data_IF_472643387434
#
_entry.id   IF_472643387434
#
_cell.length_a   1.000
_cell.length_b   1.000
_cell.length_c   1.000
_cell.angle_alpha   90.00
_cell.angle_beta   90.00
_cell.angle_gamma   90.00
#
_symmetry.space_group_name_H-M   'P 1'
#
loop_
_entity.id
_entity.type
_entity.pdbx_description
1 polymer ?
#
# COMPACT_ATOMS: atom_id res chain seq x y z
N UNK A 1 -2.18 9.50 6.75
CA UNK A 1 -3.84 7.98 6.70
C UNK A 1 -3.17 7.09 7.57
N UNK A 2 -4.20 6.19 8.46
CA UNK A 2 -3.41 4.82 8.76
C UNK A 2 -3.25 3.99 7.82
N UNK A 3 -2.29 3.46 7.87
CA UNK A 3 -2.90 1.70 7.17
C UNK A 3 -3.25 0.83 7.90
N UNK A 4 -3.79 -0.01 7.48
CA UNK A 4 -4.73 -1.10 8.00
C UNK A 4 -4.18 -2.36 7.62
N UNK A 5 -3.89 -3.05 8.89
CA UNK A 5 -3.88 -4.73 9.05
C UNK A 5 -5.16 -5.69 8.62
N UNK A 6 -4.94 -6.68 8.02
CA UNK A 6 -6.46 -7.73 7.89
C UNK A 6 -7.15 -7.36 8.96
N UNK A 7 -6.84 -7.51 10.28
CA UNK A 7 -7.36 -7.61 11.76
C UNK A 7 -8.43 -6.11 12.16
N UNK A 8 -7.56 -5.28 12.09
CA UNK A 8 -8.49 -3.79 11.93
C UNK A 8 -8.87 -3.55 10.29
N UNK A 9 -9.11 -4.12 9.36
CA UNK A 9 -9.95 -3.88 8.28
C UNK A 9 -11.31 -5.12 9.07
N UNK A 10 -11.06 -5.89 9.27
CA UNK A 10 -12.29 -6.66 9.30
C UNK A 10 -13.19 -6.24 11.10
N UNK A 11 -12.21 -5.39 11.95
CA UNK A 11 -12.83 -4.70 13.01
C UNK A 11 -13.57 -3.37 12.72
N UNK A 12 -12.99 -2.57 11.62
CA UNK A 12 -13.96 -1.80 11.02
C UNK A 12 -14.95 -2.20 10.21
N UNK A 13 -15.33 -2.96 9.36
CA UNK A 13 -16.26 -3.79 9.09
C UNK A 13 -17.43 -4.61 10.31
N UNK A 14 -17.46 -4.57 11.44
CA UNK A 14 -17.77 -5.14 12.73
C UNK A 14 -18.16 -4.19 13.50
N UNK A 15 -17.42 -3.08 13.21
CA UNK A 15 -17.63 -1.80 14.65
C UNK A 15 -18.68 -0.90 14.01
N UNK A 16 -18.71 -0.56 12.44
CA UNK A 16 -19.79 0.26 11.64
C UNK A 16 -21.21 -0.23 11.96
N UNK A 17 -21.04 -0.86 11.59
CA UNK A 17 -22.48 -1.62 12.03
C UNK A 17 -23.14 -1.52 13.42
N UNK A 18 -22.26 -2.00 13.99
CA UNK A 18 -22.66 -1.97 15.59
C UNK A 18 -23.12 -0.58 16.24
N UNK A 19 -22.16 0.29 16.14
CA UNK A 19 -21.95 1.54 16.97
C UNK A 19 -22.01 2.80 16.31
N UNK A 20 -21.96 2.98 14.54
CA UNK A 20 -22.51 4.06 13.42
C UNK A 20 -23.70 3.98 12.98
N UNK A 21 -24.23 2.71 13.43
CA UNK A 21 -25.61 2.24 12.53
C UNK A 21 -25.52 2.44 11.11
N UNK A 22 -24.48 1.73 10.49
CA UNK A 22 -23.90 2.21 9.01
C UNK A 22 -24.44 1.04 8.84
N UNK A 23 -25.18 0.05 7.63
CA UNK A 23 -25.47 -1.26 7.25
C UNK A 23 -24.09 -1.45 5.96
N UNK A 24 -23.72 -2.73 6.65
CA UNK A 24 -22.51 -3.09 5.81
C UNK A 24 -22.86 -3.20 4.01
N UNK A 25 -23.89 -3.12 3.65
CA UNK A 25 -24.98 -3.09 2.46
C UNK A 25 -24.48 -1.79 1.87
N UNK A 26 -24.27 -0.22 2.87
CA UNK A 26 -23.88 0.99 2.55
C UNK A 26 -22.63 1.09 1.97
N UNK A 27 -21.29 0.59 2.75
CA UNK A 27 -20.31 0.32 3.03
C UNK A 27 -19.96 -0.55 1.64
N UNK A 28 -20.19 -1.87 1.49
CA UNK A 28 -20.17 -2.45 -0.17
C UNK A 28 -20.88 -1.34 -1.15
N UNK A 29 -22.26 -0.42 -0.76
CA UNK A 29 -21.91 -0.07 -2.28
C UNK A 29 -21.16 1.09 -2.63
N UNK A 30 -20.76 1.93 -1.17
CA UNK A 30 -19.97 3.51 -1.84
C UNK A 30 -18.34 2.19 -2.39
N UNK A 31 -17.76 1.00 -2.11
CA UNK A 31 -16.98 0.24 -2.05
C UNK A 31 -17.07 -0.01 -3.95
N UNK A 32 -17.98 -0.57 -3.79
CA UNK A 32 -18.78 -0.66 -5.86
C UNK A 32 -18.81 0.18 -6.76
N UNK A 33 -19.17 1.52 -6.07
CA UNK A 33 -19.08 2.69 -6.83
C UNK A 33 -17.64 3.26 -7.02
N UNK A 34 -16.86 2.96 -5.89
CA UNK A 34 -15.71 3.65 -5.78
C UNK A 34 -14.70 2.86 -6.76
N UNK A 35 -14.71 1.66 -7.18
CA UNK A 35 -14.33 0.52 -7.96
C UNK A 35 -14.67 1.28 -9.07
N UNK A 36 -16.37 1.36 -9.97
CA UNK A 36 -16.45 1.66 -11.20
C UNK A 36 -15.93 3.33 -11.24
N UNK A 37 -16.02 4.12 -10.09
CA UNK A 37 -15.65 5.74 -10.71
C UNK A 37 -14.40 5.55 -10.93
N UNK A 38 -13.36 4.70 -10.05
CA UNK A 38 -12.21 4.26 -10.73
C UNK A 38 -11.44 3.80 -11.65
N UNK A 39 -12.65 3.07 -12.27
CA UNK A 39 -12.34 2.34 -13.81
C UNK A 39 -12.66 3.55 -15.08
N UNK A 40 -13.57 4.33 -14.53
CA UNK A 40 -13.84 5.22 -15.70
C UNK A 40 -12.86 6.11 -15.74
N UNK A 41 -12.35 6.71 -14.45
CA UNK A 41 -11.42 7.88 -14.22
C UNK A 41 -9.91 7.45 -15.04
N UNK A 42 -9.86 5.90 -14.65
CA UNK A 42 -8.48 5.84 -15.33
C UNK A 42 -8.68 4.98 -17.16
N UNK A 43 -9.68 4.29 -17.39
CA UNK A 43 -9.60 3.62 -18.65
C UNK A 43 -10.73 3.84 -19.27
N UNK A 44 -11.51 4.65 -19.31
CA UNK A 44 -12.68 5.78 -19.66
C UNK A 44 -11.98 6.67 -21.03
N UNK A 45 -11.28 6.61 -21.50
CA UNK A 45 -10.76 7.09 -22.47
C UNK A 45 -10.60 5.65 -23.87
N UNK A 46 -10.09 4.63 -23.18
CA UNK A 46 -10.79 3.46 -23.74
C UNK A 46 -11.98 3.17 -23.99
N UNK A 47 -13.25 3.26 -23.22
CA UNK A 47 -14.65 2.98 -23.59
C UNK A 47 -14.90 4.01 -24.44
N UNK A 48 -14.51 5.31 -25.14
CA UNK A 48 -14.72 5.92 -25.28
C UNK A 48 -14.78 5.93 -27.08
N UNK A 49 -13.49 5.67 -27.42
CA UNK A 49 -12.91 5.23 -28.49
C UNK A 49 -13.26 4.10 -29.13
N UNK A 50 -13.92 2.95 -28.46
CA UNK A 50 -14.22 1.74 -28.93
C UNK A 50 -15.84 1.15 -27.85
N UNK A 51 -16.43 2.15 -28.02
CA UNK A 51 -17.60 2.27 -27.45
C UNK A 51 -18.70 0.49 -27.58
N UNK A 52 -18.36 -0.32 -28.62
CA UNK A 52 -18.92 -1.18 -28.72
C UNK A 52 -18.34 -2.56 -28.88
N UNK A 53 -17.08 -2.57 -28.91
CA UNK A 53 -16.69 -3.98 -28.58
C UNK A 53 -15.60 -4.11 -27.50
N UNK A 54 -15.53 -2.83 -26.20
CA UNK A 54 -14.70 -3.46 -25.60
C UNK A 54 -15.63 -3.99 -24.17
N UNK A 55 -15.42 -4.55 -23.27
CA UNK A 55 -16.09 -4.33 -22.14
C UNK A 55 -15.48 -5.12 -21.07
N UNK A 56 -15.63 -4.77 -19.63
CA UNK A 56 -15.63 -5.18 -18.29
C UNK A 56 -15.78 -6.47 -17.72
N UNK A 57 -14.65 -7.34 -17.84
CA UNK A 57 -15.43 -8.80 -17.12
C UNK A 57 -15.22 -8.00 -15.64
N UNK A 58 -15.77 -8.90 -14.99
CA UNK A 58 -15.80 -9.22 -13.98
C UNK A 58 -15.67 -10.22 -12.91
N UNK A 59 -14.11 -10.95 -12.71
CA UNK A 59 -14.19 -12.35 -12.46
C UNK A 59 -14.52 -12.62 -10.68
N UNK A 60 -15.51 -12.79 -10.48
CA UNK A 60 -16.61 -12.41 -8.57
C UNK A 60 -16.43 -14.05 -7.90
N UNK A 61 -15.54 -14.22 -7.03
CA UNK A 61 -15.75 -15.20 -5.99
C UNK A 61 -17.42 -15.13 -5.29
N UNK A 62 -17.71 -15.92 -4.56
CA UNK A 62 -18.96 -15.57 -4.05
C UNK A 62 -18.70 -14.97 -2.52
N UNK A 63 -17.81 -15.20 -2.27
CA UNK A 63 -17.76 -13.69 -1.16
C UNK A 63 -18.22 -12.47 -1.01
N UNK A 64 -17.73 -11.69 -0.03
CA UNK A 64 -17.94 -10.06 0.02
C UNK A 64 -17.36 -9.13 -0.77
N UNK A 65 -16.23 -10.00 -1.47
CA UNK A 65 -15.12 -8.98 -2.59
C UNK A 65 -15.74 -9.26 -4.07
N UNK A 66 -15.94 -10.65 -4.00
CA UNK A 66 -16.90 -11.16 -5.04
C UNK A 66 -18.40 -9.71 -5.07
N UNK A 67 -19.14 -9.31 -4.35
CA UNK A 67 -20.23 -8.52 -4.15
C UNK A 67 -19.74 -7.13 -4.46
N UNK A 68 -18.37 -6.56 -4.08
CA UNK A 68 -18.28 -5.63 -4.16
C UNK A 68 -18.07 -5.15 -5.73
N UNK A 69 -17.67 -6.78 -6.91
CA UNK A 69 -17.36 -6.65 -8.11
C UNK A 69 -18.81 -6.24 -8.43
N UNK A 70 -19.60 -7.25 -8.11
CA UNK A 70 -21.40 -6.88 -8.37
C UNK A 70 -21.82 -5.59 -8.52
N UNK A 71 -21.59 -5.02 -7.70
CA UNK A 71 -21.71 -3.41 -6.97
C UNK A 71 -21.34 -2.59 -8.21
N UNK A 72 -19.88 -3.11 -8.07
CA UNK A 72 -19.24 -1.76 -9.48
C UNK A 72 -19.99 -2.34 -10.67
N UNK A 73 -20.05 -3.32 -11.51
CA UNK A 73 -20.91 -3.41 -12.27
C UNK A 73 -21.89 -3.13 -12.99
N UNK A 74 -22.82 -2.85 -11.50
CA UNK A 74 -24.16 -2.07 -11.75
C UNK A 74 -23.65 -0.99 -11.93
N UNK A 75 -22.97 0.11 -11.15
CA UNK A 75 -22.78 1.34 -11.74
C UNK A 75 -22.32 1.48 -13.01
N UNK A 76 -21.25 0.54 -13.57
CA UNK A 76 -20.69 0.57 -15.22
C UNK A 76 -21.69 0.68 -16.15
N UNK A 77 -22.70 -0.57 -15.76
CA UNK A 77 -24.00 -0.67 -16.75
C UNK A 77 -24.71 0.34 -16.53
N UNK A 78 -25.16 1.33 -15.67
CA UNK A 78 -25.55 2.60 -15.36
C UNK A 78 -25.04 3.55 -15.91
N UNK A 79 -23.45 3.88 -16.72
CA UNK A 79 -22.66 4.32 -17.27
C UNK A 79 -22.65 4.08 -18.48
N UNK A 80 -23.65 3.01 -19.29
CA UNK A 80 -23.48 2.41 -20.62
C UNK A 80 -22.48 1.80 -20.96
N UNK A 81 -21.46 1.62 -20.04
CA UNK A 81 -20.40 0.50 -20.37
C UNK A 81 -20.64 -0.91 -20.34
N UNK A 82 -20.25 -1.61 -21.39
CA UNK A 82 -20.57 -3.12 -21.26
C UNK A 82 -19.77 -4.14 -20.08
N UNK A 83 -20.77 -4.70 -19.73
CA UNK A 83 -19.81 -5.63 -18.43
C UNK A 83 -20.65 -6.68 -18.86
N UNK A 84 -19.47 -8.18 -18.21
CA UNK A 84 -20.30 -9.26 -17.67
C UNK A 84 -19.56 -9.90 -16.61
N UNK A 85 -20.35 -10.38 -16.01
CA UNK A 85 -20.01 -11.20 -14.76
C UNK A 85 -19.56 -12.76 -15.30
N UNK A 86 -18.36 -13.15 -14.53
CA UNK A 86 -18.16 -14.38 -14.72
C UNK A 86 -17.81 -15.19 -12.93
N UNK A 87 -18.30 -15.81 -13.16
CA UNK A 87 -18.80 -16.19 -11.53
C UNK A 87 -17.87 -17.47 -11.36
N UNK A 88 -17.18 -17.59 -10.08
CA UNK A 88 -15.73 -18.67 -9.51
C UNK A 88 -16.71 -19.36 -8.21
N UNK A 89 -16.66 -20.53 -8.31
CA UNK A 89 -17.59 -21.30 -7.37
C UNK A 89 -19.18 -21.32 -7.20
N UNK A 90 -19.31 -22.09 -6.20
CA UNK A 90 -20.62 -22.46 -6.03
C UNK A 90 -21.40 -21.37 -5.54
N UNK A 91 -22.64 -21.35 -5.71
CA UNK A 91 -23.82 -19.86 -5.97
C UNK A 91 -24.22 -20.17 -4.40
N UNK A 92 -24.88 -21.76 -4.04
CA UNK A 92 -25.59 -21.78 -2.82
C UNK A 92 -24.13 -21.68 -1.63
N UNK A 93 -23.09 -20.92 -1.50
CA UNK A 93 -22.21 -20.76 -0.44
C UNK A 93 -21.83 -19.56 -0.68
N UNK A 94 -22.82 -18.90 -1.11
CA UNK A 94 -22.51 -17.05 -1.64
C UNK A 94 -22.80 -16.61 -0.18
N UNK A 95 -22.17 -15.49 0.17
CA UNK A 95 -22.35 -14.68 1.17
C UNK A 95 -23.69 -13.71 1.33
N UNK A 96 -24.05 -13.31 2.60
CA UNK A 96 -25.57 -12.79 2.42
C UNK A 96 -26.00 -11.89 1.68
N UNK A 97 -24.74 -10.68 1.66
CA UNK A 97 -24.20 -9.61 0.83
C UNK A 97 -24.13 -9.95 -0.23
N UNK A 98 -23.26 -10.83 -1.23
CA UNK A 98 -23.36 -11.30 -2.35
C UNK A 98 -24.55 -11.96 -2.87
N UNK A 99 -25.35 -12.85 -2.33
CA UNK A 99 -26.74 -13.11 -2.75
C UNK A 99 -27.50 -11.99 -2.81
N UNK A 100 -27.62 -11.49 -2.24
CA UNK A 100 -28.72 -9.88 -2.17
C UNK A 100 -28.34 -9.13 -3.39
N UNK A 101 -27.05 -8.91 -3.23
CA UNK A 101 -26.73 -8.35 -4.93
C UNK A 101 -25.95 -8.76 -5.89
N UNK A 102 -26.18 -10.30 -6.39
CA UNK A 102 -26.50 -11.35 -7.20
C UNK A 102 -28.03 -10.99 -7.35
N UNK A 103 -28.92 -10.84 -6.68
CA UNK A 103 -30.41 -10.94 -7.35
C UNK A 103 -30.38 -9.42 -7.85
N UNK A 104 -30.09 -8.67 -7.57
CA UNK A 104 -29.93 -6.97 -8.03
C UNK A 104 -29.26 -7.47 -9.22
N UNK A 105 -28.55 -7.60 -9.59
CA UNK A 105 -27.65 -7.58 -10.87
C UNK A 105 -28.61 -8.48 -11.92
N UNK A 106 -29.13 -9.37 -11.39
CA UNK A 106 -29.71 -10.30 -12.74
C UNK A 106 -31.13 -10.17 -12.78
N UNK A 107 -31.94 -8.91 -11.69
CA UNK A 107 -33.24 -8.01 -12.55
C UNK A 107 -32.73 -7.35 -12.78
N UNK A 108 -31.29 -6.47 -13.08
CA UNK A 108 -31.18 -5.78 -13.78
C UNK A 108 -30.59 -5.93 -15.33
N UNK A 109 -30.69 -7.76 -15.93
CA UNK A 109 -30.37 -8.05 -16.47
C UNK A 109 -28.49 -8.17 -17.16
N UNK A 110 -28.05 -7.81 -16.33
CA UNK A 110 -26.59 -7.87 -16.64
C UNK A 110 -25.80 -9.44 -17.33
N UNK A 111 -25.29 -9.38 -17.97
CA UNK A 111 -25.13 -10.75 -18.45
C UNK A 111 -23.73 -11.64 -17.13
N UNK A 112 -24.05 -12.74 -16.52
CA UNK A 112 -23.83 -13.61 -15.99
C UNK A 112 -23.33 -14.95 -16.11
N UNK A 113 -22.60 -15.07 -16.17
CA UNK A 113 -22.04 -16.25 -17.05
C UNK A 113 -21.07 -17.41 -15.87
N UNK A 114 -20.83 -18.58 -15.58
CA UNK A 114 -19.61 -19.27 -15.02
C UNK A 114 -18.40 -19.01 -15.64
N UNK A 115 -17.34 -18.74 -14.53
CA UNK A 115 -16.07 -18.07 -15.85
C UNK A 115 -15.88 -19.48 -16.37
N UNK A 116 -15.60 -20.63 -15.94
CA UNK A 116 -15.68 -22.07 -17.05
C UNK A 116 -16.46 -21.71 -18.68
N UNK A 117 -17.52 -21.02 -18.60
CA UNK A 117 -17.97 -21.01 -19.58
C UNK A 117 -17.75 -19.86 -20.61
N UNK A 118 -17.07 -18.77 -19.66
CA UNK A 118 -16.99 -17.43 -20.70
C UNK A 118 -15.61 -17.73 -21.75
N UNK A 119 -15.79 -17.23 -22.94
CA UNK A 119 -15.19 -17.53 -24.28
C UNK A 119 -14.77 -15.87 -24.70
N UNK A 120 -15.40 -15.65 -24.42
CA UNK A 120 -15.67 -14.04 -25.48
C UNK A 120 -14.22 -13.02 -25.12
N UNK A 121 -13.01 -13.55 -25.01
CA UNK A 121 -11.77 -12.79 -23.78
C UNK A 121 -11.22 -11.69 -25.04
N UNK A 122 -11.77 -11.89 -26.74
CA UNK A 122 -11.19 -10.51 -27.42
C UNK A 122 -11.85 -9.46 -27.29
N UNK A 123 -13.00 -9.39 -26.81
CA UNK A 123 -13.87 -8.21 -26.29
C UNK A 123 -13.06 -7.59 -25.33
N UNK A 124 -12.54 -8.44 -24.14
CA UNK A 124 -12.06 -7.88 -22.71
C UNK A 124 -11.08 -6.80 -22.93
N UNK A 125 -11.61 -5.71 -22.44
CA UNK A 125 -10.47 -4.39 -22.06
C UNK A 125 -9.99 -4.36 -20.71
N UNK A 126 -10.93 -4.52 -19.80
CA UNK A 126 -9.96 -4.66 -18.53
C UNK A 126 -11.32 -6.05 -18.04
N UNK A 127 -9.90 -7.07 -17.46
CA UNK A 127 -10.58 -8.07 -16.05
C UNK A 127 -10.19 -7.24 -14.77
N UNK A 128 -11.22 -6.92 -13.93
CA UNK A 128 -11.34 -7.18 -12.68
C UNK A 128 -12.02 -8.18 -11.24
N UNK A 129 -10.38 -8.80 -11.08
CA UNK A 129 -10.74 -9.70 -10.15
C UNK A 129 -11.28 -9.61 -8.79
N UNK A 130 -12.28 -10.23 -7.72
CA UNK A 130 -12.77 -10.09 -6.81
C UNK A 130 -12.99 -11.39 -6.54
N UNK A 131 -12.10 -12.35 -6.64
CA UNK A 131 -11.78 -14.21 -5.70
C UNK A 131 -11.89 -13.83 -4.61
N UNK A 132 -11.25 -12.73 -4.18
CA UNK A 132 -10.77 -12.84 -2.27
C UNK A 132 -10.37 -11.53 -1.84
N UNK A 133 -10.35 -10.88 -0.65
CA UNK A 133 -10.02 -9.58 -0.61
C UNK A 133 -8.87 -10.18 0.71
N UNK A 134 -9.23 -8.56 1.75
CA UNK A 134 -8.36 -9.33 3.26
C UNK A 134 -8.24 -10.64 3.96
N UNK A 135 -9.62 -11.49 3.57
CA UNK A 135 -9.67 -12.75 4.36
C UNK A 135 -8.59 -13.84 4.18
N UNK A 136 -7.61 -13.33 2.53
CA UNK A 136 -6.78 -14.46 2.76
C UNK A 136 -5.66 -14.65 3.22
N UNK A 137 -5.14 -15.59 3.45
CA UNK A 137 -3.86 -16.53 4.00
C UNK A 137 -3.21 -17.35 4.04
N UNK A 138 -1.73 -17.51 3.66
CA UNK A 138 -1.26 -18.71 3.16
C UNK A 138 -1.34 -18.83 2.11
N UNK A 139 -1.52 -19.98 1.43
CA UNK A 139 -1.75 -20.77 0.06
C UNK A 139 -2.93 -20.76 -0.62
N UNK A 140 -2.80 -20.49 -1.90
CA UNK A 140 -4.00 -20.20 -2.58
C UNK A 140 -4.80 -21.80 -3.20
N UNK A 141 -5.81 -21.89 -3.19
CA UNK A 141 -6.63 -23.36 -3.57
C UNK A 141 -6.40 -23.25 -4.68
N UNK A 142 -5.99 -24.67 -5.64
CA UNK A 142 -5.56 -25.23 -6.53
C UNK A 142 -7.16 -24.53 -7.76
N UNK A 143 -8.92 -24.21 -6.85
CA UNK A 143 -9.42 -23.98 -7.78
C UNK A 143 -9.31 -22.45 -8.05
N UNK A 144 -8.73 -21.72 -7.40
CA UNK A 144 -8.22 -20.12 -7.54
C UNK A 144 -6.75 -20.05 -7.91
N UNK A 145 -6.15 -20.84 -8.19
CA UNK A 145 -5.01 -20.92 -9.04
C UNK A 145 -5.08 -21.42 -10.55
N UNK A 146 -6.25 -22.19 -10.31
CA UNK A 146 -6.35 -22.55 -12.24
C UNK A 146 -7.35 -21.03 -12.66
N UNK A 147 -7.88 -20.45 -12.07
CA UNK A 147 -8.57 -19.31 -12.57
C UNK A 147 -7.55 -18.17 -12.65
N UNK A 148 -6.30 -18.35 -11.70
CA UNK A 148 -5.77 -17.08 -12.28
C UNK A 148 -4.49 -17.41 -13.44
N UNK A 149 -4.36 -19.11 -13.72
CA UNK A 149 -3.34 -19.27 -14.32
C UNK A 149 -4.70 -18.96 -16.05
N UNK A 150 -5.93 -19.29 -15.77
CA UNK A 150 -6.68 -19.02 -17.00
C UNK A 150 -6.67 -17.16 -17.50
N UNK A 151 -6.83 -16.29 -16.15
CA UNK A 151 -6.77 -15.58 -16.43
C UNK A 151 -5.24 -14.89 -17.17
N UNK A 152 -4.26 -15.40 -16.82
CA UNK A 152 -2.99 -14.89 -17.10
C UNK A 152 -2.69 -15.09 -18.84
N UNK A 153 -2.89 -16.49 -18.84
CA UNK A 153 -2.84 -16.90 -20.65
C UNK A 153 -3.38 -15.94 -21.35
N UNK A 154 -4.90 -15.48 -20.84
CA UNK A 154 -5.82 -14.81 -22.06
C UNK A 154 -5.00 -13.25 -21.73
N UNK A 155 -4.55 -12.65 -21.07
CA UNK A 155 -4.25 -11.43 -20.52
C UNK A 155 -2.62 -11.33 -22.05
N UNK A 156 -1.78 -12.55 -21.39
CA UNK A 156 -0.69 -12.61 -22.52
C UNK A 156 -1.28 -12.48 -23.89
N UNK A 157 -2.35 -13.24 -24.41
CA UNK A 157 -2.71 -13.73 -25.70
C UNK A 157 -3.21 -11.74 -25.95
N UNK A 158 -4.14 -11.26 -25.11
CA UNK A 158 -5.51 -9.87 -25.20
C UNK A 158 -5.12 -8.39 -24.88
N UNK A 159 -4.27 -8.91 -23.80
CA UNK A 159 -3.39 -7.40 -23.50
C UNK A 159 -4.16 -6.44 -22.80
N UNK A 160 -5.44 -6.73 -21.88
CA UNK A 160 -6.42 -6.64 -20.89
C UNK A 160 -5.85 -5.77 -19.82
N UNK A 161 -6.64 -4.73 -19.38
CA UNK A 161 -5.91 -4.47 -18.10
C UNK A 161 -6.44 -5.19 -16.94
N UNK A 162 -5.21 -5.43 -15.93
CA UNK A 162 -5.98 -6.23 -14.31
C UNK A 162 -5.79 -5.51 -13.58
N UNK A 163 -6.86 -5.77 -13.17
CA UNK A 163 -7.59 -5.01 -11.69
C UNK A 163 -7.45 -5.69 -10.72
N UNK A 164 -7.18 -5.67 -8.78
CA UNK A 164 -7.80 -6.42 -8.37
C UNK A 164 -8.98 -5.76 -7.50
N UNK A 165 -9.78 -6.05 -6.49
CA UNK A 165 -10.45 -5.12 -5.74
C UNK A 165 -10.19 -5.61 -4.40
N UNK A 166 -10.04 -4.69 -3.47
CA UNK A 166 -9.04 -4.53 -1.97
C UNK A 166 -7.80 -5.09 -1.96
N UNK A 167 -7.41 -6.22 -2.72
CA UNK A 167 -5.94 -6.59 -2.04
C UNK A 167 -6.14 -7.93 -3.37
N UNK A 168 -5.15 -7.81 -4.25
CA UNK A 168 -4.70 -9.03 -5.02
C UNK A 168 -4.80 -10.61 -4.46
N UNK A 169 -5.71 -11.33 -5.16
CA UNK A 169 -5.68 -12.84 -5.17
C UNK A 169 -4.69 -13.27 -4.63
N UNK A 170 -4.16 -13.66 -3.02
CA UNK A 170 -3.23 -14.37 -2.83
C UNK A 170 -2.02 -13.60 -2.09
N UNK A 171 -2.63 -12.04 -2.24
CA UNK A 171 -1.59 -11.53 -1.47
C UNK A 171 -1.97 -11.58 0.29
N UNK A 172 -1.09 -11.37 1.30
CA UNK A 172 -2.01 -11.32 2.39
C UNK A 172 -2.02 -9.58 3.35
N UNK A 173 -3.08 -9.08 3.02
CA UNK A 173 -3.44 -7.76 3.59
C UNK A 173 -2.63 -7.41 4.64
N UNK A 174 -1.66 -8.04 5.61
CA UNK A 174 -1.11 -7.55 6.77
C UNK A 174 0.66 -7.73 6.16
N UNK A 175 1.11 -8.78 5.96
CA UNK A 175 2.12 -8.81 5.50
C UNK A 175 2.77 -8.51 4.20
N UNK A 176 2.18 -8.41 3.02
CA UNK A 176 2.33 -8.49 2.13
C UNK A 176 2.84 -10.14 1.39
N UNK A 177 2.99 -10.79 1.76
CA UNK A 177 3.27 -12.27 1.45
C UNK A 177 2.76 -12.74 0.47
N UNK A 178 2.87 -13.49 -0.29
CA UNK A 178 2.26 -13.89 -1.71
C UNK A 178 2.28 -15.15 -2.37
N UNK A 179 1.40 -15.87 -2.31
CA UNK A 179 1.04 -17.24 -3.16
C UNK A 179 2.49 -16.83 -4.28
N UNK A 180 2.59 -18.40 -4.55
CA UNK A 180 3.03 -18.29 -5.95
C UNK A 180 3.06 -17.87 -7.03
N UNK A 181 1.27 -18.38 -7.23
CA UNK A 181 0.65 -17.95 -8.14
C UNK A 181 -0.19 -16.63 -8.43
N UNK A 182 -0.09 -15.83 -7.26
CA UNK A 182 -0.33 -14.56 -7.36
C UNK A 182 -0.14 -13.85 -8.62
N UNK A 183 -0.77 -13.27 -9.26
CA UNK A 183 -0.37 -12.03 -10.95
C UNK A 183 -0.11 -10.94 -9.77
N UNK A 184 0.61 -10.30 -11.27
CA UNK A 184 0.99 -8.72 -11.34
C UNK A 184 -0.36 -7.61 -11.21
N UNK A 185 -0.82 -6.99 -11.10
CA UNK A 185 -1.86 -6.34 -11.26
C UNK A 185 -1.41 -4.40 -12.16
N UNK A 186 -2.02 -4.23 -12.62
CA UNK A 186 -2.08 -2.99 -13.00
C UNK A 186 -2.59 -1.82 -12.27
N UNK A 187 -3.45 -2.24 -11.09
CA UNK A 187 -4.41 -1.09 -10.26
C UNK A 187 -4.90 -2.60 -9.69
N UNK A 188 -4.66 -1.78 -8.37
CA UNK A 188 -6.12 -2.06 -6.89
C UNK A 188 -6.57 -1.31 -6.56
N UNK A 189 -7.84 -1.71 -6.42
CA UNK A 189 -8.79 -0.40 -5.75
C UNK A 189 -9.12 -1.07 -4.37
N UNK A 190 -8.34 -0.39 -2.89
CA UNK A 190 -8.88 -0.60 -2.05
C UNK A 190 -9.61 0.48 -1.20
N UNK A 191 -10.49 0.05 -0.14
CA UNK A 191 -11.24 0.61 1.02
C UNK A 191 -11.24 1.32 1.50
N UNK A 192 -11.26 2.40 2.45
CA UNK A 192 -11.04 3.28 2.97
C UNK A 192 -9.79 3.89 3.45
N UNK A 193 -9.08 3.00 3.98
CA UNK A 193 -7.46 3.00 3.63
C UNK A 193 -6.60 2.32 3.18
N UNK A 194 -5.43 2.23 3.11
CA UNK A 194 -4.46 1.30 2.38
C UNK A 194 -4.01 0.32 2.98
N UNK A 195 -3.93 -1.11 2.57
CA UNK A 195 -3.75 -2.22 3.85
C UNK A 195 -2.26 -2.35 3.58
N UNK A 196 -1.59 -2.63 4.79
CA UNK A 196 -0.45 -3.01 5.31
C UNK A 196 0.70 -3.20 4.30
N UNK A 197 0.10 -4.91 3.74
CA UNK A 197 0.80 -5.57 2.65
C UNK A 197 0.61 -5.08 1.60
N UNK A 198 -0.46 -3.89 0.90
CA UNK A 198 0.18 -3.33 -0.38
C UNK A 198 1.36 -2.35 -0.13
N UNK A 199 1.60 -1.97 0.52
CA UNK A 199 3.45 -1.44 1.23
C UNK A 199 4.62 -2.08 0.96
N UNK A 200 3.88 -3.12 1.30
CA UNK A 200 5.37 -4.49 1.84
C UNK A 200 5.05 -5.47 0.72
N UNK A 201 6.47 -5.54 0.27
CA UNK A 201 6.92 -6.92 -0.96
C UNK A 201 7.05 -7.83 -0.06
N UNK A 202 6.76 -8.77 -1.19
CA UNK A 202 6.27 -8.48 -2.55
C UNK A 202 4.80 -8.22 -3.14
N UNK A 203 4.07 -8.08 -2.03
CA UNK A 203 2.71 -7.74 -2.26
C UNK A 203 2.47 -5.67 -3.12
N UNK A 204 3.14 -5.00 -2.87
CA UNK A 204 3.67 -3.89 -3.02
C UNK A 204 3.64 -3.67 -4.61
N UNK A 205 4.74 -5.11 -5.10
CA UNK A 205 4.98 -4.77 -6.73
C UNK A 205 4.25 -5.81 -7.54
N UNK A 206 3.20 -6.09 -6.52
CA UNK A 206 1.96 -7.14 -7.42
C UNK A 206 0.91 -5.84 -7.46
N UNK A 207 0.62 -5.62 -6.30
CA UNK A 207 -0.58 -4.44 -6.45
C UNK A 207 -0.48 -3.55 -7.63
N UNK A 208 0.38 -3.20 -8.51
CA UNK A 208 0.06 -2.18 -9.60
C UNK A 208 0.20 -0.49 -8.47
N UNK A 209 -0.79 0.29 -9.61
CA UNK A 209 -1.34 1.44 -8.80
C UNK A 209 -2.27 1.07 -7.93
N UNK A 210 -2.05 1.65 -6.69
CA UNK A 210 -2.98 1.29 -5.92
C UNK A 210 -4.45 2.86 -5.50
N UNK A 211 -5.27 2.54 -5.78
CA UNK A 211 -6.55 3.76 -5.74
C UNK A 211 -7.24 3.60 -4.26
N UNK A 212 -7.07 4.27 -3.67
CA UNK A 212 -8.30 4.12 -1.44
C UNK A 212 -9.25 4.71 -2.40
N UNK A 213 -10.32 3.61 -2.69
CA UNK A 213 -11.96 4.36 -2.33
C UNK A 213 -12.05 4.87 -0.93
N UNK A 214 -13.35 5.54 -0.87
CA UNK A 214 -13.80 6.20 0.37
C UNK A 214 -15.19 4.87 0.89
N UNK A 215 -15.10 4.91 2.13
CA UNK A 215 -16.57 4.13 2.26
C UNK A 215 -17.72 4.92 3.24
N UNK A 216 -17.55 6.24 3.20
CA UNK A 216 -18.66 7.51 3.47
C UNK A 216 -19.23 6.82 4.83
N UNK A 217 -17.84 6.81 5.46
CA UNK A 217 -18.37 6.87 6.91
C UNK A 217 -16.74 7.45 7.72
N UNK A 218 -16.89 7.82 8.81
CA UNK A 218 -15.55 8.11 9.21
C UNK A 218 -15.22 6.64 10.05
N UNK A 219 -14.56 6.16 9.65
CA UNK A 219 -14.21 4.19 9.61
C UNK A 219 -12.95 4.63 10.86
N UNK A 220 -12.48 5.38 11.24
CA UNK A 220 -10.75 6.11 11.91
C UNK A 220 -11.44 5.96 13.51
N UNK A 221 -13.21 5.92 13.57
CA UNK A 221 -13.82 6.30 14.92
C UNK A 221 -13.25 4.47 15.74
N UNK A 222 -13.21 3.68 14.77
CA UNK A 222 -13.01 2.41 15.00
C UNK A 222 -11.78 1.99 15.65
N UNK A 223 -10.92 2.93 15.45
CA UNK A 223 -9.42 2.48 15.61
C UNK A 223 -9.03 3.80 16.86
N UNK A 224 -10.17 3.94 17.59
CA UNK A 224 -9.88 4.25 18.95
C UNK A 224 -9.46 3.52 20.37
N UNK A 225 -9.33 4.18 21.07
CA UNK A 225 -7.95 3.63 21.95
C UNK A 225 -8.43 2.08 22.89
N UNK A 226 -9.89 1.85 22.60
CA UNK A 226 -10.23 0.45 23.17
C UNK A 226 -10.45 -0.62 21.32
N UNK A 227 -9.57 -0.22 20.51
CA UNK A 227 -9.14 -1.03 19.70
C UNK A 227 -8.08 -2.31 19.65
N UNK A 228 -8.40 -3.48 19.50
CA UNK A 228 -7.65 -4.68 19.80
C UNK A 228 -5.96 -4.95 19.24
N UNK A 229 -5.93 -3.92 18.03
CA UNK A 229 -4.91 -4.01 17.85
C UNK A 229 -4.06 -2.51 17.97
N UNK A 230 -2.45 -2.86 17.43
CA UNK A 230 -1.84 -1.66 17.16
C UNK A 230 -2.02 -0.92 16.18
N UNK A 231 -2.55 0.48 16.19
CA UNK A 231 -3.32 1.92 15.03
C UNK A 231 -1.79 2.59 14.82
N UNK A 232 -0.39 2.16 15.26
CA UNK A 232 0.69 3.28 15.40
C UNK A 232 1.16 3.04 13.65
N UNK A 233 0.71 2.25 12.41
CA UNK A 233 1.37 3.12 11.53
C UNK A 233 0.60 3.72 10.29
N UNK A 234 1.29 4.82 10.02
CA UNK A 234 0.68 5.90 9.00
C UNK A 234 1.49 5.75 7.81
N UNK A 235 0.66 6.33 6.70
CA UNK A 235 1.17 6.33 5.56
C UNK A 235 0.79 8.29 5.40
N UNK A 236 2.37 8.44 4.69
CA UNK A 236 2.41 10.22 4.48
C UNK A 236 2.11 9.63 2.62
N UNK A 237 1.06 10.67 2.43
CA UNK A 237 1.02 11.02 0.76
C UNK A 237 1.87 12.49 0.88
N UNK A 238 2.38 12.61 -0.30
CA UNK A 238 2.94 14.16 -0.82
C UNK A 238 1.96 14.75 -0.63
N UNK A 239 0.47 15.16 -0.31
CA UNK A 239 -0.11 16.39 0.16
C UNK A 239 -0.19 16.66 1.39
N UNK A 240 -0.11 15.59 1.77
CA UNK A 240 -0.20 15.36 3.89
C UNK A 240 1.42 15.73 4.12
N UNK A 241 2.26 15.27 3.51
CA UNK A 241 4.00 15.76 3.64
C UNK A 241 3.96 16.96 4.14
N UNK A 242 3.40 18.16 2.63
CA UNK A 242 3.63 19.08 2.45
C UNK A 242 3.06 20.30 3.69
N UNK A 243 1.52 19.31 4.40
CA UNK A 243 0.95 20.41 5.61
C UNK A 243 2.21 19.86 6.92
N UNK A 244 2.64 19.33 7.05
CA UNK A 244 3.09 18.48 8.48
C UNK A 244 4.87 19.82 8.44
N UNK A 245 5.45 20.20 6.84
CA UNK A 245 6.68 20.62 7.20
C UNK A 245 5.66 22.21 7.63
N UNK A 246 7.12 22.42 9.15
CA UNK A 246 6.29 23.59 9.64
C UNK A 246 7.11 24.54 8.77
N UNK A 247 6.20 26.08 8.99
CA UNK A 247 7.39 27.15 8.19
C UNK A 247 7.90 27.94 9.27
N UNK A 248 9.40 28.16 8.89
CA UNK A 248 10.66 28.71 9.08
C UNK A 248 10.01 30.02 10.17
N UNK A 249 10.34 30.30 11.19
CA UNK A 249 9.99 31.61 11.43
C UNK A 249 11.20 32.32 11.33
N UNK A 250 10.66 33.83 10.89
CA UNK A 250 11.48 34.90 10.57
C UNK A 250 12.99 34.83 11.63
N UNK A 251 12.51 34.42 12.68
CA UNK A 251 13.69 34.63 14.13
C UNK A 251 14.27 33.86 13.89
N UNK A 252 14.21 32.11 13.51
CA UNK A 252 14.69 30.89 13.53
C UNK A 252 16.83 31.08 13.85
N UNK A 253 17.07 30.70 14.30
CA UNK A 253 18.52 30.08 14.15
C UNK A 253 19.00 28.93 14.03
N UNK A 254 19.76 28.49 13.85
CA UNK A 254 20.73 27.21 13.35
C UNK A 254 20.22 25.83 14.46
N UNK A 255 20.07 26.27 15.20
CA UNK A 255 19.97 25.53 16.86
C UNK A 255 18.38 25.26 17.15
N UNK A 256 17.56 25.92 16.37
CA UNK A 256 15.91 25.73 16.52
C UNK A 256 15.65 24.96 15.93
N UNK A 257 16.49 24.89 14.25
CA UNK A 257 15.94 23.87 13.26
C UNK A 257 16.61 22.44 12.99
N UNK A 258 16.73 21.80 14.45
CA UNK A 258 17.07 20.52 14.80
C UNK A 258 18.32 20.67 14.81
N UNK A 259 19.00 19.34 15.37
CA UNK A 259 20.36 18.94 15.26
C UNK A 259 20.41 17.25 14.92
N UNK A 260 21.13 16.99 13.80
CA UNK A 260 20.84 15.76 13.40
C UNK A 260 22.42 14.41 13.41
N UNK A 261 22.39 13.49 13.30
CA UNK A 261 23.32 13.00 13.52
C UNK A 261 23.29 12.04 12.24
N UNK A 262 24.22 11.60 11.89
CA UNK A 262 24.51 10.45 10.48
C UNK A 262 25.34 9.65 11.30
N UNK A 263 25.45 8.03 11.05
CA UNK A 263 26.46 7.61 11.54
C UNK A 263 26.38 6.33 10.79
N UNK A 264 27.32 6.15 9.96
CA UNK A 264 27.83 5.46 8.66
C UNK A 264 29.31 5.31 8.22
N UNK A 265 29.29 4.95 7.05
CA UNK A 265 30.18 4.77 6.16
C UNK A 265 31.17 3.51 6.70
N UNK A 266 32.14 3.33 5.70
CA UNK A 266 33.27 2.24 5.97
C UNK A 266 34.22 2.42 4.99
N UNK A 267 35.68 1.75 5.05
CA UNK A 267 36.61 1.71 4.18
C UNK A 267 36.15 1.71 2.89
N UNK A 268 35.54 0.85 2.13
CA UNK A 268 34.98 1.15 1.05
C UNK A 268 33.60 1.40 0.19
N UNK A 269 32.58 2.28 1.27
CA UNK A 269 31.45 2.96 1.43
C UNK A 269 31.25 4.16 1.89
N UNK A 270 31.76 5.38 1.21
CA UNK A 270 32.14 6.86 1.37
C UNK A 270 30.43 7.32 1.41
N UNK A 271 30.30 7.23 0.42
CA UNK A 271 29.28 8.20 -0.86
C UNK A 271 28.24 7.93 0.24
N UNK A 272 27.22 6.89 0.78
CA UNK A 272 25.91 7.14 1.19
C UNK A 272 25.86 7.98 2.59
N UNK A 273 26.87 8.15 3.57
CA UNK A 273 26.59 8.71 4.50
C UNK A 273 27.25 10.15 4.47
N UNK A 274 27.57 10.49 2.92
CA UNK A 274 28.01 11.97 2.82
C UNK A 274 26.45 12.04 2.13
N UNK A 275 26.11 11.76 1.20
CA UNK A 275 24.34 11.80 0.51
C UNK A 275 23.58 12.02 2.12
N UNK A 276 23.58 11.34 2.55
CA UNK A 276 22.66 11.68 3.94
C UNK A 276 22.83 12.60 4.71
N UNK A 277 24.11 12.93 4.65
CA UNK A 277 24.33 14.13 5.17
C UNK A 277 24.17 15.74 4.66
N UNK A 278 24.04 15.62 3.41
CA UNK A 278 23.75 16.82 2.35
C UNK A 278 22.08 16.76 2.15
N UNK A 279 21.70 15.54 2.13
CA UNK A 279 20.02 15.47 2.19
C UNK A 279 19.06 16.10 3.56
N UNK A 280 20.12 15.91 4.74
CA UNK A 280 19.81 16.68 5.70
C UNK A 280 19.74 17.49 5.72
N UNK A 281 21.13 18.28 5.50
CA UNK A 281 21.32 19.96 5.55
C UNK A 281 20.08 20.02 4.05
N UNK A 282 19.83 19.84 3.07
CA UNK A 282 18.89 20.05 2.18
C UNK A 282 17.39 20.39 2.51
N UNK A 283 17.28 19.15 3.49
CA UNK A 283 15.63 18.71 3.85
C UNK A 283 15.57 20.14 5.23
N UNK A 284 16.58 21.00 5.39
CA UNK A 284 16.50 22.00 6.16
C UNK A 284 16.95 21.56 8.00
N UNK A 285 17.65 20.48 8.03
CA UNK A 285 18.47 20.51 9.25
C UNK A 285 18.97 21.58 9.66
N UNK A 286 19.05 22.30 10.80
CA UNK A 286 19.80 23.41 11.40
C UNK A 286 21.07 23.17 12.09
N UNK A 287 21.50 21.87 12.01
CA UNK A 287 23.12 21.35 12.35
C UNK A 287 22.88 19.79 12.16
N UNK A 288 24.14 19.89 11.17
CA UNK A 288 24.24 17.99 10.53
C UNK A 288 25.62 17.91 10.86
N UNK A 289 25.87 16.90 11.81
CA UNK A 289 26.75 16.05 12.29
C UNK A 289 27.05 14.26 11.57
N UNK A 290 28.08 14.09 11.15
CA UNK A 290 28.63 12.95 10.04
C UNK A 290 29.60 12.11 10.68
N UNK A 291 29.18 11.18 11.33
CA UNK A 291 30.23 10.07 12.19
C UNK A 291 30.90 9.31 11.32
N UNK A 292 32.35 9.17 11.13
CA UNK A 292 32.62 8.12 10.09
C UNK A 292 34.05 7.32 10.76
N UNK A 293 34.25 6.68 10.41
CA UNK A 293 35.74 5.66 11.25
C UNK A 293 36.65 6.49 10.58
N UNK A 294 37.50 6.77 11.59
CA UNK A 294 38.53 7.90 11.32
C UNK A 294 39.76 7.60 10.08
N UNK A 295 39.65 6.16 9.69
CA UNK A 295 40.52 5.79 8.50
C UNK A 295 39.82 6.85 7.01
N UNK A 296 38.64 6.97 7.37
CA UNK A 296 38.10 7.50 5.66
C UNK A 296 37.39 9.01 6.13
N UNK A 297 37.68 9.53 7.40
CA UNK A 297 37.52 10.67 7.96
C UNK A 297 37.62 11.93 6.44
N UNK A 298 39.55 12.07 6.53
CA UNK A 298 39.92 12.80 5.82
C UNK A 298 39.13 13.26 4.01
N UNK A 299 38.83 11.48 3.45
CA UNK A 299 38.41 11.73 2.66
C UNK A 299 36.68 12.20 2.35
N UNK A 300 36.33 11.77 3.06
CA UNK A 300 34.96 12.42 4.15
C UNK A 300 34.75 13.73 4.01
N UNK A 301 35.62 14.74 4.61
CA UNK A 301 35.46 15.41 5.22
C UNK A 301 35.90 16.08 3.53
N UNK A 302 37.00 15.83 3.13
CA UNK A 302 36.94 16.78 1.96
C UNK A 302 36.18 16.72 0.72
N UNK A 303 34.89 16.14 0.76
CA UNK A 303 33.56 15.42 -0.20
C UNK A 303 32.51 16.08 0.27
N UNK A 304 32.52 16.60 1.36
CA UNK A 304 31.03 16.89 2.37
C UNK A 304 31.02 18.23 2.08
N UNK A 305 29.95 19.06 1.96
CA UNK A 305 29.87 20.26 2.06
C UNK A 305 30.08 20.64 3.29
N UNK A 306 30.36 22.44 3.26
CA UNK A 306 30.74 23.15 4.51
C UNK A 306 29.85 23.03 5.46
N UNK A 307 28.44 22.84 5.54
CA UNK A 307 27.90 22.61 6.80
C UNK A 307 28.08 21.71 7.21
N UNK A 308 28.57 20.42 6.70
CA UNK A 308 28.39 19.16 7.40
C UNK A 308 29.75 19.09 8.54
N UNK A 309 29.24 18.72 9.93
CA UNK A 309 30.57 18.96 11.00
C UNK A 309 31.11 17.07 10.73
N UNK A 310 32.00 16.79 10.16
CA UNK A 310 32.45 15.42 10.11
C UNK A 310 32.96 15.16 11.73
N UNK A 311 32.97 14.24 12.08
CA UNK A 311 33.24 13.21 13.60
C UNK A 311 34.07 12.18 13.55
N UNK A 312 34.81 12.12 14.01
CA UNK A 312 35.45 10.43 14.20
C UNK A 312 34.37 9.34 14.87
N UNK A 313 34.29 8.21 14.67
CA UNK A 313 33.23 7.46 14.94
C UNK A 313 33.51 6.86 16.10
N UNK A 314 35.04 6.84 16.56
CA UNK A 314 35.52 6.53 17.64
C UNK A 314 35.28 6.85 18.80
N UNK A 315 35.14 8.40 18.76
CA UNK A 315 34.46 8.74 19.48
C UNK A 315 32.65 9.35 20.23
N UNK A 316 32.21 8.49 19.45
CA UNK A 316 30.74 8.48 19.40
C UNK A 316 30.62 7.78 21.02
N UNK A 317 31.24 7.31 21.67
CA UNK A 317 30.92 6.44 23.16
C UNK A 317 31.16 7.51 24.17
N UNK A 318 31.57 8.80 23.31
CA UNK A 318 31.78 10.62 24.40
C UNK A 318 30.71 11.08 23.92
N UNK A 319 30.03 10.63 22.82
CA UNK A 319 28.99 11.82 22.04
C UNK A 319 28.03 11.72 22.74
N UNK A 320 27.59 12.83 23.72
CA UNK A 320 25.99 13.10 24.31
C UNK A 320 25.05 13.23 23.37
N UNK A 321 24.10 11.30 23.11
CA UNK A 321 23.37 11.54 22.13
C UNK A 321 21.82 12.06 21.90
N UNK A 322 21.61 12.69 23.63
CA UNK A 322 20.98 13.57 23.63
C UNK A 322 20.65 14.48 23.40
N UNK A 323 21.40 15.46 22.50
CA UNK A 323 21.80 17.12 22.41
C UNK A 323 21.47 16.87 20.80
N UNK A 324 21.25 15.55 20.32
CA UNK A 324 20.38 15.66 19.01
C UNK A 324 18.88 15.20 18.97
N UNK A 325 18.16 15.43 17.69
CA UNK A 325 17.00 15.76 17.98
C UNK A 325 16.60 14.39 17.07
N UNK A 326 17.14 13.55 16.12
CA UNK A 326 17.59 12.81 15.58
C UNK A 326 18.78 12.10 15.22
N UNK A 327 18.97 10.74 15.00
CA UNK A 327 20.35 9.80 14.90
C UNK A 327 19.80 9.25 13.55
N UNK A 328 20.17 8.83 12.49
CA UNK A 328 20.50 8.06 11.63
C UNK A 328 21.79 7.51 11.40
N UNK A 329 21.47 6.24 11.33
CA UNK A 329 22.21 5.07 11.08
C UNK A 329 22.16 3.96 10.30
N UNK A 330 23.58 3.61 9.46
CA UNK A 330 23.37 2.56 8.81
C UNK A 330 24.26 2.96 7.24
N UNK A 331 23.61 4.08 6.76
CA UNK A 331 24.24 4.53 5.58
C UNK A 331 25.69 4.22 4.75
N UNK A 332 26.46 3.03 4.65
CA UNK A 332 27.52 2.37 3.95
C UNK A 332 28.21 2.04 5.18
N UNK A 333 27.53 1.53 6.24
CA UNK A 333 28.20 1.06 7.42
C UNK A 333 28.72 -0.37 7.50
N UNK A 334 28.00 -1.24 6.25
CA UNK A 334 28.73 -2.89 6.21
C UNK A 334 28.00 -3.37 6.76
N UNK A 335 28.24 -4.78 7.17
CA UNK A 335 27.43 -5.83 7.69
C UNK A 335 28.57 -6.16 8.51
N UNK A 336 29.52 -5.56 9.26
CA UNK A 336 30.34 -6.88 10.25
C UNK A 336 29.95 -6.80 11.72
N UNK A 337 30.61 -7.59 12.35
CA UNK A 337 29.70 -7.89 13.73
C UNK A 337 29.89 -6.08 14.52
N UNK A 338 31.08 -5.33 13.76
CA UNK A 338 31.39 -4.15 15.17
C UNK A 338 30.06 -3.23 14.46
N UNK A 339 30.10 -3.21 13.47
CA UNK A 339 28.74 -2.72 12.59
C UNK A 339 27.46 -3.17 13.54
N UNK A 340 27.34 -4.26 13.66
CA UNK A 340 26.24 -4.69 14.31
C UNK A 340 25.77 -4.37 16.23
N UNK A 341 27.17 -4.39 16.72
CA UNK A 341 27.55 -3.88 18.27
C UNK A 341 27.17 -2.44 18.06
N UNK A 342 27.66 -1.68 17.32
CA UNK A 342 27.37 -0.15 16.88
C UNK A 342 26.04 0.15 16.51
N UNK A 343 25.29 -0.44 16.15
CA UNK A 343 23.87 -0.02 16.22
C UNK A 343 22.97 -0.79 16.93
N UNK A 344 23.14 -1.64 17.77
CA UNK A 344 22.72 -2.04 19.61
C UNK A 344 22.78 -1.43 20.10
N UNK A 345 24.79 -0.75 20.01
CA UNK A 345 25.03 0.13 21.33
C UNK A 345 23.97 1.39 20.91
N UNK A 346 23.85 1.98 19.82
CA UNK A 346 22.74 3.26 19.55
C UNK A 346 21.54 3.00 20.18
N UNK A 347 20.75 1.77 20.05
CA UNK A 347 19.30 1.54 19.97
C UNK A 347 19.13 1.66 21.33
N UNK A 348 20.55 0.83 22.46
CA UNK A 348 20.35 1.23 23.76
C UNK A 348 20.25 3.32 24.54
N UNK A 349 21.33 3.51 23.75
CA UNK A 349 21.40 4.87 24.17
C UNK A 349 20.77 5.92 23.74
N UNK A 350 20.01 5.43 22.65
CA UNK A 350 19.24 7.11 21.94
C UNK A 350 17.97 6.48 22.42
N UNK A 351 17.16 7.75 23.22
CA UNK A 351 15.51 7.73 23.70
C UNK A 351 14.63 8.54 23.11
N UNK A 352 15.19 9.15 21.45
CA UNK A 352 15.03 10.01 20.41
C UNK A 352 14.51 9.41 19.27
N UNK A 353 13.69 10.49 18.22
CA UNK A 353 14.10 9.34 16.77
C UNK A 353 15.08 8.78 16.50
N UNK A 354 14.65 8.41 15.47
CA UNK A 354 15.86 7.28 14.70
C UNK A 354 15.66 6.56 13.61
N UNK A 355 16.39 6.95 12.77
CA UNK A 355 16.43 6.07 11.18
C UNK A 355 17.44 5.19 11.02
N UNK A 356 17.03 4.20 10.71
CA UNK A 356 17.86 3.01 10.21
C UNK A 356 18.13 2.60 9.22
N UNK A 357 18.74 2.62 8.59
CA UNK A 357 18.95 2.02 7.12
C UNK A 357 19.30 0.38 7.15
#
# INVERSE_FOLDING_TARGET
MYSLTREASQHIDAYVPRHLHVPLEVLMENAGRGIADALVDVEGDRFREDPFTGMVLFVCGVGNNGADGLVAARHLMEQRIPVTIALVGNVSHGSELFNKQLTMVRAMGIDIVSFESFSDWSRVHVVVEGLMGTGFQGELRESKTSVLHDIDVERNQYGFSLWAIDVPAGVDATTGQASDYTLSYDTTVTFGSIKEGLLLYPGKSLAGTVIIAPLGVPWELALGSEAPFNTSHYVLYDRLASLELSDRMPQAHKGVNGNALIVGGSESMVGAPIMSAEAAVHGGAGKVSLAVPNGVRPIVQSKCIPEVMVLPLENLGSINLQSYDVVAVGPGLGRTDEAKVLVNSLLERQSGHMVID
#
